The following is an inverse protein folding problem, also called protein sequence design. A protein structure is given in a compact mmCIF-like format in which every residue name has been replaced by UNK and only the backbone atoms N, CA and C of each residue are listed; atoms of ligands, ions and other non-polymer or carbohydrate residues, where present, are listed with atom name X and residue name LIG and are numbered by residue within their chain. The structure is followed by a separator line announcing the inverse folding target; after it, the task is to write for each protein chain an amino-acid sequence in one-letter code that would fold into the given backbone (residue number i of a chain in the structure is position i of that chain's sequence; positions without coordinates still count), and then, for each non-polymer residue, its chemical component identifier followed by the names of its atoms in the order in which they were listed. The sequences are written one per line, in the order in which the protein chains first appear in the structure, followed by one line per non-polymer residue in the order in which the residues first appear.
data_IF_169932192633
#
_entry.id   IF_169932192633
#
_cell.length_a   1.000
_cell.length_b   1.000
_cell.length_c   1.000
_cell.angle_alpha   90.00
_cell.angle_beta   90.00
_cell.angle_gamma   90.00
#
_symmetry.space_group_name_H-M   'P 1'
#
loop_
_entity.id
_entity.type
_entity.pdbx_description
1 polymer ?
#
# COMPACT_ATOMS: atom_id res chain seq x y z
N UNK A 1 36.62 -20.02 8.20
CA UNK A 1 35.61 -20.16 9.75
C UNK A 1 35.67 -18.25 9.84
N UNK A 2 34.49 -17.79 9.83
CA UNK A 2 33.91 -16.44 9.87
C UNK A 2 33.30 -16.82 11.80
N UNK A 3 33.84 -16.44 12.90
CA UNK A 3 33.73 -16.63 13.80
C UNK A 3 31.83 -15.67 14.32
N UNK A 4 31.02 -16.53 13.99
CA UNK A 4 29.89 -15.28 14.77
C UNK A 4 29.56 -15.38 16.10
N UNK A 5 29.63 -13.52 16.57
CA UNK A 5 29.76 -13.83 17.81
C UNK A 5 28.48 -14.47 18.18
N UNK A 6 28.93 -15.14 19.50
CA UNK A 6 27.61 -16.15 20.31
C UNK A 6 27.19 -14.85 21.50
N UNK A 7 26.14 -14.18 20.88
CA UNK A 7 25.34 -13.17 21.74
C UNK A 7 24.79 -14.39 22.50
N UNK A 8 24.59 -13.83 24.29
CA UNK A 8 23.88 -14.77 25.09
C UNK A 8 22.43 -14.75 24.79
N UNK A 9 21.74 -15.67 24.89
CA UNK A 9 20.15 -16.14 24.76
C UNK A 9 19.84 -15.73 26.18
N UNK A 10 19.53 -14.48 26.06
CA UNK A 10 18.31 -13.96 27.08
C UNK A 10 16.83 -14.21 26.50
N UNK A 11 16.31 -15.17 27.25
CA UNK A 11 14.84 -15.45 26.67
C UNK A 11 14.15 -14.60 27.39
N UNK A 12 13.92 -13.24 26.61
CA UNK A 12 12.60 -12.82 27.60
C UNK A 12 11.87 -11.76 26.17
N UNK A 13 10.30 -11.72 26.28
CA UNK A 13 9.26 -11.70 25.44
C UNK A 13 9.35 -11.52 24.37
N UNK A 14 7.97 -11.88 23.67
CA UNK A 14 7.40 -11.51 22.18
C UNK A 14 7.99 -9.88 21.98
N UNK A 15 8.29 -9.81 20.69
CA UNK A 15 8.80 -8.78 19.87
C UNK A 15 7.55 -7.40 20.41
N UNK A 16 7.63 -7.03 21.12
CA UNK A 16 6.38 -6.13 21.84
C UNK A 16 7.02 -4.42 20.77
N UNK A 17 7.81 -3.70 20.34
CA UNK A 17 8.45 -2.53 20.51
C UNK A 17 8.55 -2.47 18.98
N UNK A 18 9.00 -1.40 18.48
CA UNK A 18 9.37 -1.11 16.97
C UNK A 18 10.27 -1.57 16.32
N UNK A 19 10.66 -2.15 15.22
CA UNK A 19 11.77 -3.07 14.39
C UNK A 19 13.11 -1.64 14.14
N UNK A 20 14.01 -2.09 15.17
CA UNK A 20 15.22 -1.19 15.64
C UNK A 20 16.06 -2.16 14.51
N UNK A 21 16.95 -1.57 13.98
CA UNK A 21 18.52 -2.75 13.41
C UNK A 21 19.01 -3.55 13.69
N UNK A 22 19.12 -3.07 15.24
CA UNK A 22 20.26 -3.50 16.52
C UNK A 22 19.45 -4.83 16.69
N UNK A 23 18.06 -5.13 16.41
CA UNK A 23 17.69 -6.32 17.00
C UNK A 23 17.61 -7.02 15.79
N UNK A 24 18.07 -7.02 15.12
CA UNK A 24 18.26 -7.90 13.74
C UNK A 24 18.35 -8.73 13.70
N UNK A 25 19.97 -9.35 14.13
CA UNK A 25 21.03 -10.01 14.66
C UNK A 25 20.12 -11.26 15.35
N UNK A 26 19.20 -10.98 16.40
CA UNK A 26 18.40 -11.52 17.50
C UNK A 26 17.01 -11.80 16.30
N UNK A 27 16.82 -11.43 15.76
CA UNK A 27 15.43 -11.74 14.79
C UNK A 27 15.93 -12.53 14.15
N UNK A 28 16.68 -12.76 13.04
CA UNK A 28 17.38 -13.56 12.15
C UNK A 28 17.56 -15.18 12.90
N UNK A 29 17.98 -15.07 14.32
CA UNK A 29 18.24 -16.42 15.40
C UNK A 29 17.47 -17.05 15.80
N UNK A 30 16.31 -15.93 16.41
CA UNK A 30 15.12 -16.29 16.44
C UNK A 30 14.09 -16.99 15.64
N UNK A 31 13.89 -16.51 14.16
CA UNK A 31 13.45 -16.91 13.15
C UNK A 31 14.19 -18.46 12.78
N UNK A 32 15.30 -18.54 12.56
CA UNK A 32 15.89 -19.80 12.40
C UNK A 32 15.62 -21.08 13.19
N UNK A 33 15.58 -20.11 14.57
CA UNK A 33 14.95 -21.68 15.79
C UNK A 33 13.31 -21.82 15.23
N UNK A 34 12.87 -20.76 15.18
CA UNK A 34 11.18 -21.25 15.15
C UNK A 34 10.88 -21.78 13.88
N UNK A 35 11.80 -22.14 13.09
CA UNK A 35 11.90 -22.44 11.47
C UNK A 35 12.19 -23.77 10.96
N UNK A 36 13.50 -24.32 12.25
CA UNK A 36 14.01 -25.44 12.16
C UNK A 36 12.83 -26.87 12.44
N UNK A 37 12.89 -27.29 11.36
CA UNK A 37 11.95 -28.31 10.65
C UNK A 37 10.77 -28.43 10.31
N UNK A 38 9.87 -26.69 9.81
CA UNK A 38 9.29 -26.19 9.36
C UNK A 38 8.91 -26.74 8.04
N UNK A 39 8.76 -27.79 6.86
CA UNK A 39 8.30 -27.63 6.08
C UNK A 39 7.35 -27.10 5.23
N UNK A 40 6.00 -26.70 5.94
CA UNK A 40 5.16 -26.10 5.46
C UNK A 40 4.17 -25.25 6.81
N UNK A 41 3.92 -24.47 6.07
CA UNK A 41 3.16 -23.29 6.70
C UNK A 41 2.32 -23.50 7.81
N UNK A 42 1.85 -25.00 7.58
CA UNK A 42 0.48 -25.59 8.14
C UNK A 42 0.78 -25.95 9.58
N UNK A 43 1.99 -26.03 9.74
CA UNK A 43 2.62 -26.71 10.92
C UNK A 43 2.95 -25.78 12.06
N UNK A 44 2.67 -24.69 11.65
CA UNK A 44 3.05 -23.80 12.46
C UNK A 44 2.29 -23.70 13.65
N UNK A 45 1.93 -23.58 14.90
CA UNK A 45 0.81 -22.81 15.66
C UNK A 45 0.60 -21.44 15.57
N UNK A 46 -1.36 -21.75 15.97
CA UNK A 46 -1.83 -20.03 15.21
C UNK A 46 -1.74 -18.60 15.90
N UNK A 47 -0.76 -19.16 17.22
CA UNK A 47 -0.11 -17.94 17.61
C UNK A 47 1.12 -17.23 17.65
N UNK A 48 2.00 -18.60 17.06
CA UNK A 48 3.81 -18.06 16.91
C UNK A 48 3.58 -17.91 15.35
N UNK A 49 2.39 -17.79 13.78
CA UNK A 49 2.26 -17.14 12.97
C UNK A 49 2.21 -15.31 12.88
N UNK A 50 2.03 -14.68 14.05
CA UNK A 50 1.38 -13.34 14.18
C UNK A 50 3.35 -12.88 14.42
N UNK A 51 3.84 -13.69 15.49
CA UNK A 51 4.85 -13.26 15.38
C UNK A 51 6.09 -13.34 14.68
N UNK A 52 6.27 -14.65 14.16
CA UNK A 52 6.75 -15.30 12.87
C UNK A 52 6.81 -14.23 11.83
N UNK A 53 5.26 -13.47 11.18
CA UNK A 53 4.91 -12.78 10.53
C UNK A 53 6.15 -11.63 10.84
N UNK A 54 5.85 -10.80 11.87
CA UNK A 54 6.44 -10.00 12.40
C UNK A 54 7.76 -9.94 12.07
N UNK A 55 8.71 -10.74 12.67
CA UNK A 55 9.71 -11.19 12.55
C UNK A 55 9.90 -10.85 11.18
N UNK A 56 9.28 -11.79 9.99
CA UNK A 56 9.67 -11.51 8.40
C UNK A 56 9.59 -9.76 8.02
N UNK A 57 8.58 -9.36 8.87
CA UNK A 57 8.59 -7.85 7.90
C UNK A 57 9.82 -7.00 8.94
N UNK A 58 10.20 -7.02 10.05
CA UNK A 58 11.19 -6.44 10.44
C UNK A 58 12.76 -6.74 9.55
N UNK A 59 12.99 -7.99 9.34
CA UNK A 59 14.04 -8.47 7.92
C UNK A 59 13.75 -7.64 7.25
N UNK A 60 12.91 -7.75 6.25
CA UNK A 60 12.27 -7.25 4.94
C UNK A 60 12.69 -5.62 5.25
N UNK A 61 12.10 -4.56 5.80
CA UNK A 61 12.48 -2.82 6.54
C UNK A 61 14.08 -2.99 6.82
N UNK A 62 14.43 -4.21 7.70
CA UNK A 62 15.98 -3.78 7.45
C UNK A 62 16.67 -4.05 6.16
N UNK A 63 16.52 -4.95 5.37
CA UNK A 63 17.04 -4.88 3.93
C UNK A 63 16.86 -4.20 3.16
N UNK A 64 15.50 -3.59 3.35
CA UNK A 64 15.02 -2.20 2.38
C UNK A 64 16.12 -0.82 3.08
N UNK A 65 16.35 -1.17 3.57
CA UNK A 65 17.62 0.11 4.69
C UNK A 65 19.30 0.27 3.87
N UNK A 66 19.19 -1.32 4.24
CA UNK A 66 20.51 -1.97 3.70
C UNK A 66 20.62 -1.57 2.01
N UNK A 67 19.89 -1.96 1.33
CA UNK A 67 19.99 -1.60 -0.04
C UNK A 67 20.20 0.05 -0.23
N UNK A 68 19.59 0.66 0.57
CA UNK A 68 20.00 2.24 -0.01
C UNK A 68 21.23 2.34 0.63
N UNK A 69 22.37 1.65 1.41
CA UNK A 69 23.75 2.17 2.00
C UNK A 69 24.05 2.02 0.41
N UNK A 70 25.28 3.18 0.22
CA UNK A 70 26.04 3.28 -0.78
C UNK A 70 27.34 2.88 -0.33
N UNK A 71 28.18 1.97 -1.02
CA UNK A 71 29.07 1.33 -1.38
C UNK A 71 28.80 -0.37 -1.27
N UNK A 72 27.50 -1.04 -2.12
CA UNK A 72 27.04 -2.14 -1.88
C UNK A 72 27.53 -2.98 -3.70
N UNK A 73 27.81 -3.71 -3.82
CA UNK A 73 28.37 -4.33 -5.09
C UNK A 73 26.80 -4.45 -5.48
N UNK A 74 26.82 -4.57 -7.46
CA UNK A 74 25.32 -5.29 -7.60
C UNK A 74 25.04 -6.78 -7.71
N UNK A 75 26.32 -7.27 -7.19
CA UNK A 75 25.53 -9.11 -6.98
C UNK A 75 24.87 -9.06 -5.37
N UNK A 76 25.19 -8.29 -4.47
CA UNK A 76 25.32 -8.32 -3.28
C UNK A 76 23.50 -7.79 -3.02
N UNK A 77 23.57 -6.75 -3.77
CA UNK A 77 21.68 -5.76 -4.22
C UNK A 77 21.43 -6.82 -4.64
N UNK A 78 21.58 -7.53 -5.76
CA UNK A 78 20.56 -8.63 -6.37
C UNK A 78 20.37 -9.83 -5.57
N UNK A 79 21.12 -10.27 -4.66
CA UNK A 79 20.81 -11.70 -3.46
C UNK A 79 20.04 -10.74 -2.65
N UNK A 80 20.51 -10.08 -2.26
CA UNK A 80 19.41 -9.49 -1.29
C UNK A 80 17.84 -8.99 -1.82
N UNK A 81 17.94 -8.24 -2.89
CA UNK A 81 16.15 -8.31 -3.92
C UNK A 81 16.05 -9.52 -3.81
N UNK A 82 16.65 -10.74 -4.26
CA UNK A 82 15.71 -11.63 -4.03
C UNK A 82 15.52 -12.76 -2.74
N UNK A 83 16.31 -12.58 -2.03
CA UNK A 83 15.84 -12.98 -0.65
C UNK A 83 14.47 -12.20 -0.42
N UNK A 84 14.59 -10.93 0.09
CA UNK A 84 13.34 -10.22 -0.17
C UNK A 84 12.07 -10.39 -0.59
N UNK A 85 12.43 -10.93 -2.02
CA UNK A 85 11.15 -11.13 -2.68
C UNK A 85 10.93 -12.79 -2.03
N UNK A 86 11.18 -13.74 -1.77
CA UNK A 86 11.03 -14.85 -0.97
C UNK A 86 10.39 -14.89 0.40
N UNK A 87 10.85 -13.60 1.05
CA UNK A 87 10.45 -13.41 2.36
C UNK A 87 9.06 -12.62 2.49
N UNK A 88 8.86 -12.02 1.64
CA UNK A 88 7.56 -11.12 1.67
C UNK A 88 6.78 -11.85 1.04
N UNK A 89 6.76 -12.45 -0.48
CA UNK A 89 5.76 -13.66 -0.89
C UNK A 89 4.85 -14.67 0.17
N UNK A 90 6.15 -14.93 1.04
CA UNK A 90 5.14 -15.64 2.53
C UNK A 90 4.87 -15.14 3.66
N UNK A 91 4.56 -13.59 3.69
CA UNK A 91 4.44 -12.65 4.71
C UNK A 91 2.88 -11.46 4.04
N UNK A 92 3.55 -11.22 2.84
CA UNK A 92 2.33 -11.15 2.07
C UNK A 92 1.23 -12.32 1.36
N UNK A 93 0.90 -13.30 2.19
CA UNK A 93 -0.06 -14.16 1.36
C UNK A 93 -1.46 -13.77 1.40
N UNK A 94 -1.79 -12.75 0.19
CA UNK A 94 -3.66 -12.62 -0.20
C UNK A 94 -4.00 -13.64 -1.02
N UNK A 95 -5.20 -14.43 -0.40
CA UNK A 95 -5.38 -15.65 -0.90
C UNK A 95 -6.10 -15.59 -1.49
N UNK A 96 -6.08 -16.20 -2.87
CA UNK A 96 -6.34 -16.00 -4.24
C UNK A 96 -7.99 -16.02 -4.48
N UNK A 97 -8.31 -16.78 -3.32
CA UNK A 97 -10.24 -16.68 -3.34
C UNK A 97 -10.71 -15.23 -2.68
N UNK A 98 -9.84 -14.61 -1.55
CA UNK A 98 -9.96 -13.11 -1.26
C UNK A 98 -9.68 -12.05 -2.63
N UNK A 99 -9.15 -11.93 -3.03
CA UNK A 99 -8.21 -11.26 -4.36
C UNK A 99 -9.48 -11.28 -5.33
N UNK A 100 -10.19 -12.76 -5.72
CA UNK A 100 -11.36 -13.10 -6.41
C UNK A 100 -12.34 -11.98 -6.25
N UNK A 101 -12.69 -12.33 -4.72
CA UNK A 101 -13.69 -11.42 -3.88
C UNK A 101 -13.49 -10.51 -4.22
N UNK A 102 -12.43 -9.56 -4.07
CA UNK A 102 -12.01 -8.17 -3.96
C UNK A 102 -12.43 -7.49 -5.58
N UNK A 103 -11.99 -8.46 -6.66
CA UNK A 103 -11.91 -8.32 -7.77
C UNK A 103 -13.56 -7.75 -8.56
N UNK A 104 -14.34 -8.68 -7.45
CA UNK A 104 -15.83 -8.93 -8.26
C UNK A 104 -16.39 -8.19 -7.59
N UNK A 105 -16.26 -7.65 -5.96
CA UNK A 105 -16.78 -6.72 -5.63
C UNK A 105 -16.78 -5.58 -6.26
N UNK A 106 -15.29 -4.90 -6.72
CA UNK A 106 -15.10 -3.72 -7.53
C UNK A 106 -15.57 -3.78 -8.31
N UNK A 107 -15.54 -4.92 -9.36
CA UNK A 107 -16.77 -4.80 -10.72
C UNK A 107 -17.65 -4.54 -10.62
N UNK A 108 -18.67 -5.27 -9.65
CA UNK A 108 -19.86 -4.61 -9.43
C UNK A 108 -20.29 -3.60 -9.27
N UNK A 109 -19.63 -3.21 -8.36
CA UNK A 109 -19.65 -1.93 -7.63
C UNK A 109 -19.56 -0.74 -8.78
N UNK A 110 -18.26 -0.97 -10.02
CA UNK A 110 -18.04 0.23 -10.86
C UNK A 110 -19.73 0.28 -11.49
N UNK A 111 -20.38 -1.39 -11.77
CA UNK A 111 -21.40 -1.41 -12.77
C UNK A 111 -22.22 -0.98 -11.78
N UNK A 112 -22.84 -1.05 -10.74
CA UNK A 112 -23.69 -0.44 -9.95
C UNK A 112 -23.97 1.39 -9.86
N UNK A 113 -22.61 1.93 -9.45
CA UNK A 113 -22.43 2.97 -8.98
C UNK A 113 -21.95 3.90 -10.22
N UNK A 114 -21.18 3.91 -11.31
CA UNK A 114 -20.58 4.14 -12.13
C UNK A 114 -21.02 5.75 -12.67
N UNK A 115 -22.30 5.61 -13.15
CA UNK A 115 -22.82 7.18 -13.57
C UNK A 115 -22.87 8.20 -13.37
N UNK A 116 -22.82 8.54 -11.87
CA UNK A 116 -23.02 9.71 -11.27
C UNK A 116 -21.70 10.37 -11.12
N UNK A 117 -20.49 9.53 -10.86
CA UNK A 117 -19.54 9.77 -11.14
C UNK A 117 -18.37 10.27 -12.38
N UNK A 118 -18.98 9.57 -13.50
CA UNK A 118 -18.62 9.52 -14.79
C UNK A 118 -19.59 10.66 -15.44
N UNK A 119 -20.41 10.93 -15.22
CA UNK A 119 -21.40 12.30 -15.12
C UNK A 119 -20.44 13.19 -14.91
N UNK A 120 -20.29 13.31 -13.43
CA UNK A 120 -19.92 14.38 -13.02
C UNK A 120 -17.90 14.50 -13.27
N UNK A 121 -17.60 13.63 -13.50
CA UNK A 121 -16.07 14.09 -14.16
C UNK A 121 -16.14 14.20 -15.79
N UNK A 122 -16.68 13.72 -16.48
CA UNK A 122 -17.31 14.17 -18.21
C UNK A 122 -17.78 14.89 -18.46
N UNK A 123 -18.74 15.51 -17.54
CA UNK A 123 -19.58 16.69 -18.46
C UNK A 123 -19.68 18.11 -17.32
N UNK A 124 -19.59 17.83 -15.47
CA UNK A 124 -19.86 19.01 -14.93
C UNK A 124 -18.40 19.18 -14.28
N UNK A 125 -17.24 19.06 -14.87
CA UNK A 125 -16.02 19.40 -14.09
C UNK A 125 -15.27 21.09 -15.14
N UNK A 126 -15.96 21.00 -16.38
CA UNK A 126 -15.92 22.71 -17.43
C UNK A 126 -17.15 22.32 -17.60
N UNK A 127 -17.51 24.21 -18.29
CA UNK A 127 -18.46 24.42 -18.43
C UNK A 127 -18.87 24.44 -19.60
N UNK A 128 -18.52 23.60 -20.65
CA UNK A 128 -18.66 22.77 -22.08
C UNK A 128 -18.50 21.02 -21.65
N UNK A 129 -19.43 19.96 -22.18
CA UNK A 129 -19.13 19.13 -22.18
C UNK A 129 -17.46 18.51 -23.25
N UNK A 130 -16.84 17.59 -22.37
CA UNK A 130 -14.98 16.64 -22.48
C UNK A 130 -15.17 16.23 -24.21
N UNK A 131 -14.51 16.90 -25.10
CA UNK A 131 -14.73 16.32 -26.07
C UNK A 131 -13.66 14.55 -26.55
N UNK A 132 -13.95 14.22 -26.95
CA UNK A 132 -12.66 12.44 -27.21
C UNK A 132 -11.64 12.39 -27.24
N UNK A 133 -11.06 13.96 -28.10
CA UNK A 133 -9.64 14.10 -27.80
C UNK A 133 -9.09 14.80 -26.47
N UNK A 134 -9.99 15.67 -25.80
CA UNK A 134 -9.66 15.73 -24.44
C UNK A 134 -9.55 14.77 -23.33
N UNK A 135 -10.78 14.07 -23.85
CA UNK A 135 -10.88 12.71 -22.67
C UNK A 135 -9.53 11.61 -22.98
N UNK A 136 -9.01 11.42 -23.85
CA UNK A 136 -7.59 10.43 -24.11
C UNK A 136 -7.04 11.19 -24.08
N UNK A 137 -6.74 12.68 -24.26
CA UNK A 137 -5.24 13.44 -23.18
C UNK A 137 -5.20 13.29 -21.88
N UNK A 138 -6.29 13.56 -21.50
CA UNK A 138 -6.77 13.50 -19.80
C UNK A 138 -6.35 11.97 -19.37
N UNK A 139 -6.83 10.39 -20.04
CA UNK A 139 -6.66 9.42 -19.64
C UNK A 139 -5.06 8.83 -19.99
N UNK A 140 -3.93 9.69 -21.22
CA UNK A 140 -3.16 9.74 -20.97
C UNK A 140 -1.83 10.35 -20.49
N UNK A 141 -2.26 11.22 -19.69
CA UNK A 141 -1.59 12.01 -18.64
C UNK A 141 -1.91 11.15 -17.48
N UNK A 142 -2.98 10.87 -16.87
CA UNK A 142 -3.43 10.00 -16.18
C UNK A 142 -2.09 9.13 -15.90
N UNK A 143 -2.65 8.33 -16.66
CA UNK A 143 -1.89 6.54 -16.89
C UNK A 143 -0.46 6.95 -16.31
N UNK A 144 0.68 7.92 -17.15
CA UNK A 144 1.94 8.76 -17.22
C UNK A 144 2.19 8.63 -15.84
N UNK A 145 1.20 9.75 -15.48
CA UNK A 145 1.33 10.11 -13.67
C UNK A 145 1.54 9.07 -12.62
N UNK A 146 0.80 8.25 -13.02
CA UNK A 146 0.16 6.60 -12.21
C UNK A 146 1.46 5.96 -12.12
N UNK A 147 1.86 5.47 -13.85
CA UNK A 147 3.03 5.08 -13.78
C UNK A 147 4.48 5.51 -13.41
N UNK A 148 4.49 6.46 -13.29
CA UNK A 148 5.99 6.93 -12.85
C UNK A 148 5.76 7.06 -11.27
N UNK A 149 4.90 7.11 -10.29
CA UNK A 149 4.38 7.45 -9.17
C UNK A 149 4.42 5.61 -8.89
N UNK A 150 3.78 4.61 -9.80
CA UNK A 150 4.02 2.82 -9.30
C UNK A 150 5.57 2.54 -9.25
N UNK A 151 6.39 3.51 -10.67
CA UNK A 151 7.71 2.63 -10.55
C UNK A 151 8.69 3.85 -9.70
N UNK A 152 8.44 4.61 -8.90
CA UNK A 152 8.85 4.96 -7.62
C UNK A 152 8.41 4.55 -6.42
N UNK A 153 7.07 3.61 -6.05
CA UNK A 153 6.24 3.31 -5.34
C UNK A 153 5.98 3.90 -3.82
N UNK A 154 5.80 6.00 -4.36
CA UNK A 154 4.91 6.53 -4.08
C UNK A 154 3.88 6.22 -3.35
N UNK A 155 3.03 7.03 -2.71
CA UNK A 155 1.62 6.43 -2.19
C UNK A 155 0.86 7.47 -2.93
N UNK A 156 0.25 7.17 -4.02
CA UNK A 156 -0.73 8.24 -4.88
C UNK A 156 -2.12 8.42 -4.88
N UNK A 157 -3.26 9.26 -4.89
CA UNK A 157 -4.33 9.57 -5.03
C UNK A 157 -4.45 9.34 -6.50
N UNK A 158 -5.16 8.34 -7.38
CA UNK A 158 -5.70 8.02 -8.21
C UNK A 158 -6.86 8.70 -8.76
N UNK A 159 -7.78 9.29 -7.86
CA UNK A 159 -8.80 10.12 -8.17
C UNK A 159 -7.87 11.61 -8.26
N UNK A 160 -7.07 12.04 -7.53
CA UNK A 160 -6.84 13.20 -7.32
C UNK A 160 -6.28 13.74 -8.70
N UNK A 161 -4.92 12.56 -9.62
CA UNK A 161 -4.48 12.44 -10.12
C UNK A 161 -5.57 12.47 -11.95
N UNK A 162 -6.59 11.95 -11.90
CA UNK A 162 -7.28 11.70 -12.83
C UNK A 162 -7.83 13.10 -12.88
N UNK A 163 -8.90 13.54 -11.83
CA UNK A 163 -9.83 14.86 -11.50
C UNK A 163 -9.03 15.94 -11.63
N UNK A 164 -7.38 16.34 -11.43
CA UNK A 164 -7.11 17.30 -12.25
C UNK A 164 -6.61 17.01 -13.59
N UNK A 165 -6.25 15.61 -14.05
CA UNK A 165 -5.98 15.90 -15.50
C UNK A 165 -7.07 16.04 -16.38
N UNK A 166 -8.04 15.87 -16.50
CA UNK A 166 -9.41 16.11 -16.96
C UNK A 166 -9.85 17.74 -16.67
N UNK A 167 -9.43 18.63 -15.36
CA UNK A 167 -9.62 19.91 -15.06
C UNK A 167 -8.57 20.70 -15.67
N UNK A 168 -7.31 20.04 -16.13
CA UNK A 168 -6.65 20.34 -16.70
C UNK A 168 -6.55 20.66 -18.44
N UNK A 169 -7.30 19.18 -19.17
CA UNK A 169 -7.71 19.21 -20.48
C UNK A 169 -8.88 20.70 -20.74
N UNK A 170 -9.43 20.82 -19.94
CA UNK A 170 -10.57 21.90 -20.09
C UNK A 170 -10.33 23.39 -19.94
N UNK A 171 -9.40 23.55 -19.14
CA UNK A 171 -8.17 24.47 -18.87
C UNK A 171 -7.48 24.76 -20.28
N UNK A 172 -7.18 24.14 -20.49
CA UNK A 172 -6.17 23.73 -22.17
C UNK A 172 -7.00 24.27 -23.43
N UNK A 173 -8.16 23.94 -23.51
CA UNK A 173 -9.06 23.98 -24.18
C UNK A 173 -9.88 25.79 -24.17
N UNK A 174 -9.32 26.20 -22.71
CA UNK A 174 -10.26 27.36 -22.62
C UNK A 174 -11.62 27.11 -22.76
N UNK A 175 -12.35 26.14 -22.42
CA UNK A 175 -13.77 25.60 -22.08
C UNK A 175 -14.20 26.39 -20.96
N UNK A 176 -13.23 26.50 -19.71
CA UNK A 176 -13.64 27.23 -18.35
C UNK A 176 -14.54 26.21 -17.62
N UNK A 177 -13.69 26.34 -16.24
CA UNK A 177 -13.91 25.28 -15.28
C UNK A 177 -15.36 25.55 -14.57
N UNK A 178 -15.80 24.47 -14.02
CA UNK A 178 -17.12 24.65 -13.22
C UNK A 178 -16.81 24.95 -11.83
N UNK A 179 -16.74 26.53 -11.04
CA UNK A 179 -16.07 26.45 -9.81
C UNK A 179 -16.79 25.97 -8.74
N UNK A 180 -18.04 25.70 -8.82
CA UNK A 180 -19.05 25.50 -8.02
C UNK A 180 -18.58 24.05 -7.22
N UNK A 181 -18.95 23.24 -8.65
CA UNK A 181 -18.46 21.55 -8.47
C UNK A 181 -16.87 21.53 -8.40
N UNK A 182 -15.95 21.91 -8.89
CA UNK A 182 -14.83 22.04 -8.23
C UNK A 182 -14.11 21.83 -7.20
N UNK A 183 -15.30 23.27 -5.98
CA UNK A 183 -15.15 23.53 -4.84
C UNK A 183 -15.52 22.42 -4.03
N UNK A 184 -17.07 22.01 -4.49
CA UNK A 184 -17.84 20.54 -4.02
C UNK A 184 -16.59 19.60 -4.08
N UNK A 185 -16.01 19.57 -4.88
CA UNK A 185 -15.20 17.88 -5.00
C UNK A 185 -13.97 18.36 -4.02
N UNK A 186 -13.32 19.27 -3.85
CA UNK A 186 -12.25 19.39 -3.29
C UNK A 186 -12.64 19.47 -1.60
N UNK A 187 -13.79 20.58 -1.13
CA UNK A 187 -14.49 20.28 0.15
C UNK A 187 -14.91 19.06 0.65
N UNK A 188 -15.07 17.93 -0.60
CA UNK A 188 -15.44 16.74 -0.23
C UNK A 188 -14.25 15.84 0.19
N UNK A 189 -13.00 16.10 -0.63
CA UNK A 189 -11.75 15.58 -0.52
C UNK A 189 -11.07 15.95 0.75
N UNK A 190 -11.30 16.61 1.62
CA UNK A 190 -10.78 17.52 2.74
C UNK A 190 -12.20 16.92 3.91
N UNK A 191 -12.80 17.09 3.91
CA UNK A 191 -13.80 15.98 4.67
C UNK A 191 -13.90 14.68 4.38
N UNK A 192 -13.36 13.85 3.73
CA UNK A 192 -13.34 12.59 3.95
C UNK A 192 -12.67 12.03 4.87
N UNK A 193 -11.27 12.80 5.48
CA UNK A 193 -10.51 12.23 6.60
C UNK A 193 -11.07 12.40 7.37
N UNK A 194 -11.59 13.95 8.13
CA UNK A 194 -12.26 13.69 9.26
C UNK A 194 -13.18 13.03 9.67
N UNK A 195 -14.62 12.52 8.18
CA UNK A 195 -15.32 11.93 8.91
C UNK A 195 -15.14 10.44 8.88
N UNK A 196 -13.84 10.14 8.26
CA UNK A 196 -13.43 8.57 8.59
C UNK A 196 -12.60 8.13 9.49
N UNK A 197 -11.89 9.19 10.22
CA UNK A 197 -11.51 8.92 11.48
C UNK A 197 -12.80 9.58 12.88
N UNK A 198 -13.15 10.20 12.43
CA UNK A 198 -14.59 10.23 13.68
C UNK A 198 -15.24 8.91 13.38
N UNK A 199 -15.59 8.23 12.40
CA UNK A 199 -16.14 7.35 12.12
C UNK A 199 -15.16 5.74 12.63
N UNK A 200 -14.09 5.80 12.25
CA UNK A 200 -13.37 4.78 12.94
C UNK A 200 -12.77 4.38 14.53
N UNK A 201 -12.91 5.98 15.05
CA UNK A 201 -12.58 6.21 15.99
C UNK A 201 -14.28 5.38 16.80
N UNK A 202 -15.21 6.02 16.44
CA UNK A 202 -16.49 5.60 17.21
C UNK A 202 -16.94 4.84 17.22
N UNK A 203 -16.84 4.00 16.20
CA UNK A 203 -16.83 2.45 16.15
C UNK A 203 -15.88 2.11 16.83
N UNK A 204 -14.38 1.98 17.03
CA UNK A 204 -13.77 1.58 18.12
C UNK A 204 -14.08 1.80 19.48
N UNK A 205 -14.23 2.88 19.83
CA UNK A 205 -14.91 2.98 21.29
C UNK A 205 -16.32 2.27 21.46
N UNK A 206 -17.08 2.12 20.50
CA UNK A 206 -18.20 1.46 20.50
C UNK A 206 -18.11 -0.35 20.97
N UNK A 207 -17.11 -0.54 20.44
CA UNK A 207 -16.95 -2.25 20.15
C UNK A 207 -16.01 -2.61 21.33
N UNK A 208 -15.07 -1.23 22.26
CA UNK A 208 -14.53 -1.34 23.58
C UNK A 208 -15.79 -1.43 24.98
N UNK A 209 -16.70 -0.91 24.26
CA UNK A 209 -18.01 -0.46 25.41
C UNK A 209 -18.56 -2.05 25.43
N UNK A 210 -18.69 -2.62 24.15
CA UNK A 210 -19.18 -3.86 24.09
C UNK A 210 -19.45 -4.82 24.66
N UNK A 211 -17.75 -5.32 24.28
CA UNK A 211 -16.28 -6.27 25.07
C UNK A 211 -16.28 -5.98 26.18
#
# INVERSE_FOLDING_TARGET
LIDVPTVPIVMTAPLTGKCETKDTMYAITSLVKHLEGVARYSDINVDDRRQVRRLLLCIDDTAKKVLKVDGLSAKDKSDINALRKDITATTEYAPMWAIILVALALGFGTMTGWRRVVVTVGEKIGRQGMTYSQGMAAQITAASAIGIASVTGMPVSTTHILSSAVAGTMVANKSGLQWSTIRTILSAWVLTLPATMALSGGLYWLFLKFV
#
